data_IF_503877583253
#
_entry.id   IF_503877583253
#
_cell.length_a   1.000
_cell.length_b   1.000
_cell.length_c   1.000
_cell.angle_alpha   90.00
_cell.angle_beta   90.00
_cell.angle_gamma   90.00
#
_symmetry.space_group_name_H-M   'P 1'
#
loop_
_entity.id
_entity.type
_entity.pdbx_description
1 polymer ?
#
# COMPACT_ATOMS: atom_id res chain seq x y z
N UNK A 1 -23.21 -20.37 -2.41
CA UNK A 1 -22.27 -19.51 -1.20
C UNK A 1 -24.20 -19.19 -0.52
N UNK A 2 -23.88 -19.28 0.55
CA UNK A 2 -24.76 -19.83 1.86
C UNK A 2 -25.59 -18.71 1.84
N UNK A 3 -25.62 -17.09 1.49
CA UNK A 3 -26.65 -16.10 1.42
C UNK A 3 -27.30 -16.12 0.29
N UNK A 4 -26.83 -16.50 -1.19
CA UNK A 4 -27.69 -16.35 -1.75
C UNK A 4 -27.12 -15.27 -2.95
N UNK A 5 -26.00 -14.48 -2.16
CA UNK A 5 -25.52 -13.01 -2.48
C UNK A 5 -24.58 -13.25 -4.24
N UNK A 6 -24.46 -12.54 -4.53
CA UNK A 6 -23.48 -12.84 -5.50
C UNK A 6 -21.69 -12.72 -5.04
N UNK A 7 -21.09 -13.87 -4.80
CA UNK A 7 -20.00 -13.77 -4.29
C UNK A 7 -18.58 -12.89 -5.01
N UNK A 8 -18.49 -13.82 -6.09
CA UNK A 8 -17.28 -14.01 -6.89
C UNK A 8 -17.85 -13.99 -8.37
N UNK A 9 -17.30 -13.22 -9.55
CA UNK A 9 -17.15 -13.20 -10.95
C UNK A 9 -15.77 -13.80 -11.26
N UNK A 10 -15.57 -14.63 -11.88
CA UNK A 10 -14.26 -14.91 -12.80
C UNK A 10 -14.89 -14.57 -14.33
N UNK A 11 -13.91 -13.78 -14.88
CA UNK A 11 -13.87 -13.72 -16.41
C UNK A 11 -12.58 -14.26 -16.79
N UNK A 12 -12.89 -15.18 -17.85
CA UNK A 12 -11.18 -15.15 -18.31
C UNK A 12 -11.39 -15.09 -20.07
N UNK A 13 -10.46 -14.93 -20.73
CA UNK A 13 -10.21 -15.00 -22.01
C UNK A 13 -8.88 -15.43 -22.40
N UNK A 14 -8.74 -16.39 -22.94
CA UNK A 14 -7.62 -17.23 -23.23
C UNK A 14 -6.67 -17.23 -22.06
N UNK A 15 -4.91 -16.55 -22.01
CA UNK A 15 -4.72 -16.97 -20.93
C UNK A 15 -4.49 -15.99 -19.87
N UNK A 16 -5.88 -14.95 -20.12
CA UNK A 16 -6.06 -13.99 -19.39
C UNK A 16 -6.98 -14.02 -17.76
N UNK A 17 -7.27 -13.31 -17.24
CA UNK A 17 -8.55 -14.32 -16.16
C UNK A 17 -8.32 -12.82 -15.46
N UNK A 18 -10.08 -12.38 -14.70
CA UNK A 18 -10.14 -11.17 -13.87
C UNK A 18 -11.55 -11.90 -12.88
N UNK A 19 -10.64 -11.98 -11.79
CA UNK A 19 -11.27 -12.55 -10.26
C UNK A 19 -12.09 -11.45 -9.46
N UNK A 20 -13.33 -10.78 -9.55
CA UNK A 20 -13.68 -10.13 -8.39
C UNK A 20 -14.47 -10.51 -7.31
N UNK A 21 -14.33 -10.43 -6.16
CA UNK A 21 -14.88 -10.72 -4.94
C UNK A 21 -15.70 -9.78 -4.75
N UNK A 22 -17.00 -9.73 -4.71
CA UNK A 22 -18.21 -8.89 -4.42
C UNK A 22 -18.43 -8.94 -2.50
N UNK A 23 -18.94 -7.56 -2.53
CA UNK A 23 -19.62 -7.91 -0.88
C UNK A 23 -21.17 -8.47 -0.90
N UNK A 24 -21.08 -9.46 0.21
CA UNK A 24 -22.10 -10.22 0.73
C UNK A 24 -23.53 -9.70 0.82
N UNK A 25 -23.76 -8.91 -0.39
CA UNK A 25 -25.26 -7.43 -0.48
C UNK A 25 -25.80 -8.11 -1.63
N UNK A 26 -27.39 -8.07 -1.23
CA UNK A 26 -28.27 -8.16 -2.34
C UNK A 26 -28.06 -7.24 -3.39
N UNK A 27 -28.16 -6.12 -3.03
CA UNK A 27 -27.98 -4.88 -3.93
C UNK A 27 -27.30 -4.29 -3.78
N UNK A 28 -26.64 -3.13 -4.99
CA UNK A 28 -25.10 -2.44 -4.66
C UNK A 28 -24.18 -2.81 -4.33
N UNK A 29 -23.80 -4.01 -4.42
CA UNK A 29 -22.68 -5.16 -3.82
C UNK A 29 -21.04 -4.26 -4.11
N UNK A 30 -20.36 -3.72 -2.45
CA UNK A 30 -19.24 -3.44 -3.55
C UNK A 30 -18.32 -3.75 -3.93
N UNK A 31 -16.90 -3.93 -4.60
CA UNK A 31 -15.93 -4.85 -5.15
C UNK A 31 -14.90 -5.26 -3.46
N UNK A 32 -15.15 -6.04 -3.14
CA UNK A 32 -14.33 -6.54 -2.29
C UNK A 32 -12.54 -6.96 -2.33
N UNK A 33 -12.49 -7.41 -3.63
CA UNK A 33 -11.09 -7.83 -4.29
C UNK A 33 -11.32 -7.90 -5.74
N UNK A 34 -10.27 -8.10 -6.31
CA UNK A 34 -9.67 -7.52 -7.57
C UNK A 34 -8.47 -8.61 -8.05
N UNK A 35 -8.50 -9.64 -8.29
CA UNK A 35 -7.19 -10.32 -9.07
C UNK A 35 -6.97 -10.48 -10.04
N UNK A 36 -5.79 -10.12 -10.99
CA UNK A 36 -5.90 -10.01 -12.27
C UNK A 36 -4.82 -10.67 -13.23
N UNK A 37 -5.04 -11.77 -13.87
CA UNK A 37 -3.73 -12.37 -14.45
C UNK A 37 -2.36 -11.81 -14.81
N UNK A 38 -2.15 -10.35 -15.09
CA UNK A 38 -0.96 -9.39 -14.94
C UNK A 38 -0.66 -9.66 -13.95
N UNK A 39 -0.56 -9.74 -12.64
CA UNK A 39 -0.77 -9.97 -11.23
C UNK A 39 -0.50 -8.98 -10.36
N UNK A 40 -1.54 -7.90 -11.26
CA UNK A 40 -1.85 -6.91 -10.25
C UNK A 40 -3.38 -7.25 -9.66
N UNK A 41 -3.35 -7.43 -7.92
CA UNK A 41 -4.32 -7.40 -7.61
C UNK A 41 -5.03 -6.48 -5.94
N UNK A 42 -5.62 -6.23 -5.85
CA UNK A 42 -6.48 -5.22 -4.88
C UNK A 42 -7.67 -5.85 -4.16
N UNK A 43 -7.13 -5.69 -2.75
CA UNK A 43 -8.25 -6.15 -1.51
C UNK A 43 -8.84 -4.94 -0.89
N UNK A 44 -9.50 -4.85 -0.84
CA UNK A 44 -10.57 -3.05 -0.33
C UNK A 44 -10.68 -3.93 1.73
N UNK A 45 -11.01 -2.97 2.02
CA UNK A 45 -11.77 -2.65 3.90
C UNK A 45 -13.14 -3.12 2.85
N UNK A 46 -14.14 -3.38 4.43
CA UNK A 46 -15.71 -2.97 4.06
C UNK A 46 -15.75 -1.12 3.82
N UNK A 47 -16.13 -0.91 3.19
CA UNK A 47 -16.09 0.42 2.74
C UNK A 47 -15.17 0.99 1.68
N UNK A 48 -14.55 -0.12 1.02
CA UNK A 48 -13.91 0.28 -0.18
C UNK A 48 -12.57 0.92 0.10
N UNK A 49 -12.30 1.43 0.89
CA UNK A 49 -10.62 1.57 1.21
C UNK A 49 -9.62 0.59 1.09
N UNK A 50 -8.57 0.54 0.07
CA UNK A 50 -7.54 -0.12 -0.23
C UNK A 50 -6.74 -0.66 1.12
N UNK A 51 -7.14 -2.29 1.48
CA UNK A 51 -6.51 -2.96 2.46
C UNK A 51 -5.26 -3.38 1.81
N UNK A 52 -4.91 -3.77 0.73
CA UNK A 52 -3.86 -4.47 0.36
C UNK A 52 -3.81 -4.20 -1.16
N UNK A 53 -2.74 -3.90 -1.20
CA UNK A 53 -2.27 -3.73 -3.42
C UNK A 53 -1.23 -4.40 -3.56
N UNK A 54 -0.98 -5.08 -4.84
CA UNK A 54 0.06 -6.38 -4.89
C UNK A 54 0.42 -5.84 -6.57
N UNK A 55 1.01 -6.50 -7.31
CA UNK A 55 1.81 -6.17 -8.36
C UNK A 55 2.74 -7.29 -8.83
N UNK A 56 3.58 -7.45 -9.81
CA UNK A 56 4.59 -8.16 -10.06
C UNK A 56 6.13 -7.90 -9.51
N UNK A 57 5.96 -7.03 -8.31
CA UNK A 57 6.96 -6.75 -7.40
C UNK A 57 7.35 -7.22 -6.25
N UNK A 58 6.07 -7.10 -5.48
CA UNK A 58 5.75 -7.13 -4.53
C UNK A 58 4.30 -6.75 -4.15
N UNK A 59 4.15 -6.16 -2.72
CA UNK A 59 2.84 -5.69 -2.15
C UNK A 59 3.17 -4.51 -1.17
N UNK A 60 1.50 -4.13 -0.30
CA UNK A 60 1.64 -3.06 0.49
C UNK A 60 0.74 -3.40 1.13
N UNK A 61 0.31 -3.31 3.00
CA UNK A 61 -0.70 -3.52 3.14
C UNK A 61 -0.57 -2.74 3.69
N UNK A 62 -2.57 -1.56 3.75
CA UNK A 62 -2.66 -0.72 4.19
C UNK A 62 -3.74 -0.32 5.50
N UNK A 63 -3.72 0.78 6.04
CA UNK A 63 -4.53 0.69 7.27
C UNK A 63 -5.96 1.19 6.75
N UNK A 64 -6.74 1.39 7.44
CA UNK A 64 -8.44 1.91 7.01
C UNK A 64 -8.19 3.60 6.59
N UNK A 65 -7.18 4.35 6.60
CA UNK A 65 -6.71 5.97 6.80
C UNK A 65 -5.97 5.56 5.54
N UNK A 66 -5.53 4.66 5.06
CA UNK A 66 -4.74 4.76 3.66
C UNK A 66 -3.24 4.61 4.13
N UNK A 67 -2.69 4.82 5.39
CA UNK A 67 -1.32 4.65 5.91
C UNK A 67 -1.12 3.27 5.26
N UNK A 68 0.67 3.30 4.81
CA UNK A 68 1.20 2.04 4.63
C UNK A 68 1.84 1.72 5.51
N UNK A 69 1.24 -0.17 6.04
CA UNK A 69 1.85 -0.64 7.55
C UNK A 69 2.71 -1.36 7.00
N UNK A 70 2.52 -2.23 6.37
CA UNK A 70 4.00 -3.26 5.70
C UNK A 70 4.04 -2.94 4.20
N UNK A 71 5.34 -3.58 3.53
CA UNK A 71 5.33 -3.55 2.15
C UNK A 71 6.34 -4.79 2.23
N UNK A 72 6.42 -5.71 1.37
CA UNK A 72 7.25 -6.80 0.76
C UNK A 72 7.28 -6.84 -0.29
N UNK A 73 8.46 -7.78 -0.97
CA UNK A 73 9.09 -7.94 -2.03
C UNK A 73 8.72 -9.47 -2.40
N UNK A 74 8.27 -9.59 -4.15
CA UNK A 74 8.80 -11.39 -4.05
C UNK A 74 10.33 -11.58 -4.05
N UNK A 75 10.79 -12.96 -3.84
CA UNK A 75 11.79 -13.68 -4.34
C UNK A 75 12.47 -12.96 -4.99
N UNK A 76 12.18 -13.23 -6.59
CA UNK A 76 12.18 -13.24 -7.63
C UNK A 76 11.98 -11.75 -8.27
N UNK A 77 11.86 -10.42 -7.79
CA UNK A 77 11.88 -9.41 -8.30
C UNK A 77 12.87 -8.60 -7.61
N UNK A 78 13.88 -8.31 -9.09
CA UNK A 78 15.12 -8.17 -9.22
C UNK A 78 14.93 -6.73 -8.51
N UNK A 79 16.12 -6.49 -7.14
CA UNK A 79 16.17 -4.96 -6.60
C UNK A 79 17.52 -5.48 -6.17
N UNK A 80 18.41 -4.30 -7.27
CA UNK A 80 19.90 -4.26 -6.76
C UNK A 80 20.21 -3.37 -5.53
N UNK A 81 19.33 -2.53 -4.24
CA UNK A 81 19.76 -2.09 -3.05
C UNK A 81 18.92 -2.79 -1.96
N UNK A 82 19.07 -3.50 -0.62
CA UNK A 82 18.04 -3.12 0.62
C UNK A 82 17.51 -4.81 -0.17
N UNK A 83 17.66 -5.44 1.11
CA UNK A 83 17.26 -6.91 1.85
C UNK A 83 15.90 -7.01 1.56
N UNK A 84 15.11 -7.67 0.57
CA UNK A 84 13.98 -7.95 0.44
C UNK A 84 12.95 -8.48 1.90
N UNK A 85 12.11 -7.40 2.25
CA UNK A 85 11.65 -7.93 3.27
C UNK A 85 10.58 -9.47 3.15
N UNK A 86 10.71 -10.46 3.42
CA UNK A 86 10.43 -11.83 3.27
C UNK A 86 8.79 -11.65 3.57
N UNK A 87 7.91 -11.70 2.55
CA UNK A 87 6.81 -12.10 3.31
C UNK A 87 6.60 -13.03 4.35
N UNK A 88 5.70 -12.68 5.15
CA UNK A 88 5.01 -13.88 6.23
C UNK A 88 3.61 -13.59 5.66
N UNK A 89 2.78 -14.72 5.83
CA UNK A 89 2.05 -15.48 5.36
C UNK A 89 0.64 -14.35 6.12
N UNK A 90 -0.08 -13.74 4.75
CA UNK A 90 -0.79 -12.89 5.02
C UNK A 90 -2.51 -13.68 4.75
N UNK A 91 -3.31 -13.51 6.00
CA UNK A 91 -4.72 -13.87 6.13
C UNK A 91 -5.41 -12.58 6.21
N UNK A 92 -6.36 -12.65 5.42
CA UNK A 92 -7.46 -11.09 5.87
C UNK A 92 -8.84 -12.11 5.86
N UNK A 93 -9.96 -11.38 5.86
CA UNK A 93 -11.21 -11.82 5.72
C UNK A 93 -12.21 -10.71 5.18
N UNK A 94 -12.91 -11.13 3.93
CA UNK A 94 -13.12 -10.12 2.88
C UNK A 94 -14.84 -9.81 3.48
N UNK A 95 -15.42 -10.94 3.78
CA UNK A 95 -16.30 -10.92 4.87
C UNK A 95 -16.53 -11.96 5.86
N UNK A 96 -17.93 -12.40 5.69
CA UNK A 96 -18.17 -13.57 7.12
C UNK A 96 -17.49 -14.70 6.12
N UNK A 97 -17.80 -15.02 5.13
CA UNK A 97 -17.77 -16.52 4.01
C UNK A 97 -16.68 -16.48 3.51
N UNK A 98 -16.24 -15.78 3.04
CA UNK A 98 -14.99 -15.30 2.15
C UNK A 98 -13.86 -14.93 2.39
N UNK A 99 -12.42 -15.28 2.43
CA UNK A 99 -11.23 -14.65 2.80
C UNK A 99 -10.08 -15.00 1.86
N UNK A 100 -8.96 -14.47 1.81
CA UNK A 100 -7.71 -14.35 1.21
C UNK A 100 -6.59 -14.83 2.14
N UNK A 101 -5.57 -15.51 1.14
CA UNK A 101 -4.71 -15.96 2.03
C UNK A 101 -3.35 -15.62 0.93
N UNK A 102 -2.14 -14.94 0.89
CA UNK A 102 -1.45 -14.34 0.48
C UNK A 102 -0.05 -15.55 0.81
N UNK A 103 0.24 -16.31 -0.01
CA UNK A 103 1.69 -16.97 0.88
C UNK A 103 2.85 -16.57 -0.22
N UNK A 104 2.28 -16.16 -1.51
CA UNK A 104 3.77 -15.92 -2.65
C UNK A 104 2.93 -15.36 -4.21
N UNK A 105 3.70 -14.88 -5.04
CA UNK A 105 2.68 -14.29 -6.33
C UNK A 105 2.10 -15.06 -6.64
N UNK A 106 2.29 -16.24 -6.91
CA UNK A 106 1.67 -17.88 -7.50
C UNK A 106 0.40 -18.48 -6.68
N UNK A 107 0.95 -18.35 -5.06
CA UNK A 107 0.16 -18.56 -3.98
C UNK A 107 -0.85 -17.76 -3.29
N UNK A 108 -1.72 -17.58 -4.12
CA UNK A 108 -2.74 -16.51 -3.93
C UNK A 108 -4.15 -17.00 -3.68
N UNK A 109 -4.79 -17.31 -2.63
CA UNK A 109 -5.77 -18.34 -2.53
C UNK A 109 -7.04 -17.52 -2.35
N UNK A 110 -8.05 -17.66 -2.73
CA UNK A 110 -9.75 -17.46 -1.86
C UNK A 110 -10.09 -18.04 -1.93
N UNK A 111 -10.60 -18.12 -0.12
CA UNK A 111 -11.47 -19.35 0.69
C UNK A 111 -12.56 -18.64 0.89
N UNK A 112 -13.46 -19.77 0.49
CA UNK A 112 -15.02 -19.97 1.30
C UNK A 112 -15.38 -20.74 2.47
N UNK A 113 -15.99 -20.19 3.55
CA UNK A 113 -15.92 -21.09 4.84
C UNK A 113 -17.62 -20.59 4.76
N UNK A 114 -18.54 -22.03 5.15
CA UNK A 114 -19.50 -21.98 5.72
C UNK A 114 -19.81 -23.57 6.24
N UNK A 115 -20.48 -23.33 7.09
CA UNK A 115 -20.89 -24.73 8.09
C UNK A 115 -19.86 -25.52 8.13
N UNK A 116 -18.33 -25.49 8.94
CA UNK A 116 -17.39 -26.45 8.65
C UNK A 116 -16.83 -26.81 7.50
N UNK A 117 -17.44 -26.45 6.39
CA UNK A 117 -16.28 -26.84 5.04
C UNK A 117 -15.83 -25.46 4.22
N UNK A 118 -14.59 -25.85 4.09
CA UNK A 118 -14.10 -24.69 3.11
C UNK A 118 -13.47 -25.35 1.52
N UNK A 119 -14.03 -24.72 0.74
CA UNK A 119 -13.53 -24.69 -0.32
C UNK A 119 -13.07 -23.46 -0.95
N UNK A 120 -11.80 -23.86 -1.73
CA UNK A 120 -10.53 -22.77 -1.89
C UNK A 120 -10.32 -22.95 -3.29
N UNK A 121 -9.62 -21.59 -4.20
CA UNK A 121 -9.35 -21.67 -5.59
C UNK A 121 -8.08 -20.86 -5.55
N UNK A 122 -6.89 -21.42 -6.10
CA UNK A 122 -5.98 -19.89 -6.76
C UNK A 122 -6.22 -19.09 -7.46
N UNK A 123 -5.76 -17.71 -7.29
CA UNK A 123 -6.04 -16.56 -8.00
C UNK A 123 -4.61 -15.75 -8.34
N UNK A 124 -3.51 -16.94 -7.57
CA UNK A 124 -2.50 -15.91 -7.82
C UNK A 124 -1.60 -16.23 -9.43
N UNK A 125 -0.64 -15.49 -9.52
CA UNK A 125 -0.01 -15.67 -11.32
C UNK A 125 0.84 -15.07 -10.79
N UNK A 126 1.97 -16.51 -11.28
CA UNK A 126 3.64 -15.76 -11.55
C UNK A 126 3.76 -15.46 -12.76
N UNK A 127 3.69 -13.99 -13.02
CA UNK A 127 3.76 -13.57 -14.17
C UNK A 127 6.04 -13.23 -14.50
N UNK A 128 6.46 -13.82 -15.18
CA UNK A 128 7.87 -13.82 -15.23
C UNK A 128 8.16 -12.86 -16.21
N UNK A 129 8.55 -11.73 -16.41
CA UNK A 129 8.88 -11.11 -17.45
C UNK A 129 10.09 -11.05 -17.95
N UNK A 130 9.79 -11.61 -19.21
CA UNK A 130 10.78 -12.31 -20.06
C UNK A 130 11.71 -10.87 -20.72
N UNK A 131 11.61 -9.83 -20.17
CA UNK A 131 12.47 -8.73 -20.73
C UNK A 131 13.34 -7.87 -19.52
N UNK A 132 14.08 -8.60 -18.85
CA UNK A 132 14.91 -8.06 -17.67
C UNK A 132 15.49 -6.39 -17.65
N UNK A 133 15.61 -5.99 -18.77
CA UNK A 133 16.32 -4.51 -19.18
C UNK A 133 15.29 -3.24 -19.19
N UNK A 134 13.98 -3.76 -18.73
CA UNK A 134 12.58 -2.80 -19.43
C UNK A 134 11.56 -2.33 -17.68
N UNK A 135 12.11 -3.10 -16.59
CA UNK A 135 11.54 -3.10 -15.61
C UNK A 135 12.36 -1.85 -14.67
N UNK A 136 11.67 -0.28 -14.55
CA UNK A 136 11.89 0.24 -14.12
C UNK A 136 12.59 0.18 -12.85
N UNK A 137 13.39 0.40 -11.71
CA UNK A 137 14.14 0.07 -10.76
C UNK A 137 13.27 0.47 -9.78
N UNK A 138 12.64 -0.17 -9.14
CA UNK A 138 11.74 -0.34 -8.09
C UNK A 138 11.87 1.08 -7.55
N UNK A 139 10.70 1.73 -7.89
CA UNK A 139 10.41 3.39 -7.87
C UNK A 139 11.06 4.22 -7.35
N UNK A 140 12.29 4.76 -7.67
CA UNK A 140 13.13 5.92 -7.07
C UNK A 140 12.35 6.92 -7.03
N UNK A 141 11.95 7.33 -6.16
CA UNK A 141 10.77 8.23 -5.85
C UNK A 141 11.17 9.22 -6.58
N UNK A 142 10.22 10.11 -7.54
CA UNK A 142 10.49 11.44 -8.73
C UNK A 142 10.36 12.73 -7.90
N UNK A 143 10.94 13.38 -8.35
CA UNK A 143 10.78 15.01 -7.52
C UNK A 143 10.22 15.33 -7.54
N UNK A 144 8.74 15.09 -8.13
CA UNK A 144 7.13 15.45 -7.28
C UNK A 144 7.11 14.23 -6.59
N UNK A 145 7.14 13.36 -6.02
CA UNK A 145 6.89 12.48 -5.30
C UNK A 145 7.73 12.64 -4.09
N UNK A 146 8.98 13.15 -3.37
CA UNK A 146 10.22 13.90 -2.89
C UNK A 146 9.21 15.45 -2.64
N UNK A 147 8.72 15.84 -3.26
CA UNK A 147 7.88 17.49 -3.00
C UNK A 147 6.58 16.94 -2.33
N UNK A 148 6.29 16.07 -3.02
CA UNK A 148 5.27 15.68 -1.89
C UNK A 148 4.92 14.90 -0.95
N UNK A 149 5.71 14.79 -0.49
CA UNK A 149 6.35 14.14 1.02
C UNK A 149 6.90 15.35 1.70
N UNK A 150 7.57 16.74 1.22
CA UNK A 150 8.29 16.83 1.33
C UNK A 150 6.63 18.73 2.25
N UNK A 151 6.35 18.84 1.47
CA UNK A 151 4.90 19.05 1.62
C UNK A 151 3.69 18.60 2.58
N UNK A 152 3.93 17.50 2.73
CA UNK A 152 2.74 16.21 3.68
C UNK A 152 3.71 17.06 5.14
N UNK A 153 5.06 16.72 5.15
CA UNK A 153 5.68 17.50 6.39
C UNK A 153 5.49 18.46 7.12
N UNK A 154 5.58 19.53 6.06
CA UNK A 154 5.53 20.88 6.06
C UNK A 154 3.85 20.80 6.69
N UNK A 155 2.94 20.73 5.90
CA UNK A 155 1.40 20.62 6.55
C UNK A 155 1.60 19.98 8.01
N UNK A 156 1.65 18.75 8.34
CA UNK A 156 1.73 18.53 9.34
C UNK A 156 2.32 19.06 10.69
N UNK A 157 3.51 19.66 10.19
CA UNK A 157 4.08 21.24 10.92
C UNK A 157 3.52 21.94 11.47
N UNK A 158 2.69 22.65 10.32
CA UNK A 158 2.01 23.70 10.54
C UNK A 158 0.49 23.15 11.56
N UNK A 159 -0.47 21.81 11.63
CA UNK A 159 -0.78 21.45 11.99
C UNK A 159 -0.46 21.08 13.75
N UNK A 160 0.68 20.88 13.89
CA UNK A 160 1.15 20.67 14.98
C UNK A 160 1.13 22.17 15.83
N UNK A 161 2.00 23.10 15.30
CA UNK A 161 2.00 24.53 15.46
C UNK A 161 1.11 25.21 15.74
N UNK A 162 -0.17 24.81 14.76
CA UNK A 162 -1.75 24.96 15.32
C UNK A 162 -2.45 24.77 17.01
N UNK A 163 -1.99 23.57 16.54
CA UNK A 163 -2.59 22.56 18.52
C UNK A 163 -1.90 23.37 19.15
N UNK A 164 -0.23 23.81 19.38
CA UNK A 164 0.61 24.20 20.18
C UNK A 164 -0.09 25.43 20.56
N UNK A 165 -0.56 26.38 19.48
CA UNK A 165 -1.26 27.98 19.94
C UNK A 165 -2.24 27.84 20.48
N UNK A 166 -3.62 26.38 20.36
CA UNK A 166 -4.65 26.44 20.48
C UNK A 166 -4.67 25.79 22.24
N UNK A 167 -3.44 25.14 23.01
CA UNK A 167 -3.28 24.43 23.95
C UNK A 167 -2.64 25.39 24.77
N UNK A 168 -1.78 26.07 24.08
CA UNK A 168 -0.34 27.42 25.48
C UNK A 168 -1.17 28.74 24.50
N UNK A 169 -1.74 29.44 24.49
CA UNK A 169 -1.99 30.68 24.04
C UNK A 169 -1.72 31.78 24.77
N UNK A 170 -0.29 31.47 25.90
CA UNK A 170 0.29 32.70 26.48
C UNK A 170 1.76 32.44 26.64
N UNK A 171 2.46 31.26 25.99
CA UNK A 171 3.65 30.95 25.73
C UNK A 171 4.37 31.57 25.39
N UNK A 172 5.78 32.37 25.47
CA UNK A 172 6.41 32.97 24.09
C UNK A 172 7.28 32.13 23.93
N UNK A 173 7.62 30.90 24.61
CA UNK A 173 8.83 30.00 24.15
C UNK A 173 8.82 29.16 22.78
N UNK A 174 7.47 29.60 21.99
CA UNK A 174 6.64 28.66 21.36
C UNK A 174 7.73 27.68 19.93
N UNK A 175 8.67 28.53 19.70
CA UNK A 175 9.58 27.89 18.76
C UNK A 175 10.90 26.92 19.25
N UNK A 176 10.56 26.81 20.44
CA UNK A 176 11.75 26.29 21.22
C UNK A 176 11.43 24.79 21.58
N UNK A 177 9.37 24.44 21.28
CA UNK A 177 9.14 23.33 21.57
C UNK A 177 9.37 22.71 20.69
N UNK A 178 9.85 21.32 20.99
CA UNK A 178 10.42 20.16 19.42
C UNK A 178 9.42 19.79 19.27
N UNK A 179 9.32 19.76 17.81
CA UNK A 179 8.49 18.60 17.00
C UNK A 179 8.17 17.04 17.48
N UNK A 180 6.71 16.63 17.43
CA UNK A 180 6.69 15.29 17.73
C UNK A 180 7.91 14.70 17.01
N UNK A 181 8.24 12.99 17.64
CA UNK A 181 9.43 12.40 17.11
C UNK A 181 8.91 12.16 15.91
N UNK A 182 7.67 11.50 15.64
CA UNK A 182 7.32 11.27 14.41
C UNK A 182 7.49 12.21 12.70
N UNK A 183 7.33 13.35 13.23
CA UNK A 183 7.98 14.62 12.26
C UNK A 183 9.30 14.76 12.22
N UNK A 184 9.55 14.63 12.92
CA UNK A 184 11.35 14.85 13.13
C UNK A 184 11.91 13.09 12.43
N UNK A 185 11.48 12.06 12.76
CA UNK A 185 11.54 10.71 12.17
C UNK A 185 10.97 10.92 10.58
N UNK A 186 10.26 11.61 10.37
CA UNK A 186 9.77 11.66 8.68
C UNK A 186 10.64 12.32 7.71
N UNK A 187 11.14 14.03 8.73
CA UNK A 187 11.71 14.93 7.87
C UNK A 187 13.29 14.17 8.16
N UNK A 188 13.87 13.15 8.81
CA UNK A 188 15.17 12.85 8.28
C UNK A 188 14.97 11.80 7.44
N UNK A 189 13.74 10.65 7.18
CA UNK A 189 13.44 9.78 6.33
C UNK A 189 13.77 10.53 5.12
N UNK A 190 13.26 11.74 4.63
CA UNK A 190 13.21 12.54 3.34
C UNK A 190 14.41 13.16 3.16
N UNK A 191 15.25 13.95 4.32
CA UNK A 191 16.40 14.07 3.80
C UNK A 191 17.37 12.59 2.96
N UNK A 192 17.47 12.06 4.13
CA UNK A 192 18.01 10.33 3.32
C UNK A 192 17.29 10.17 2.19
N UNK A 193 15.97 10.10 1.71
CA UNK A 193 15.93 10.10 0.56
C UNK A 193 16.04 10.75 -0.38
N UNK A 194 16.46 11.96 -0.24
CA UNK A 194 16.81 13.36 -1.31
C UNK A 194 18.62 12.66 -1.42
N UNK A 195 19.34 11.84 -0.76
CA UNK A 195 20.32 11.98 -0.81
C UNK A 195 20.87 11.00 -1.96
N UNK A 196 19.80 9.76 -1.62
CA UNK A 196 20.58 8.51 -2.49
C UNK A 196 18.95 8.54 -3.86
N UNK A 197 18.38 9.53 -4.21
CA UNK A 197 17.82 9.94 -5.44
C UNK A 197 18.49 10.55 -6.29
N UNK A 198 18.23 10.25 -7.49
CA UNK A 198 18.75 11.33 -8.66
C UNK A 198 17.90 12.54 -9.06
N UNK A 199 18.09 13.51 -8.44
CA UNK A 199 17.24 14.69 -7.79
C UNK A 199 18.50 16.00 -8.49
N UNK A 200 18.06 16.64 -9.18
CA UNK A 200 18.76 18.32 -9.26
C UNK A 200 19.07 18.68 -7.63
N UNK A 201 20.16 19.41 -7.69
CA UNK A 201 20.69 20.31 -6.21
C UNK A 201 20.16 21.11 -5.88
N UNK A 202 18.67 21.64 -6.97
CA UNK A 202 18.05 22.95 -6.94
C UNK A 202 16.71 22.13 -6.15
N UNK A 203 16.53 20.99 -6.54
CA UNK A 203 15.00 20.18 -5.71
C UNK A 203 15.59 20.14 -4.63
N UNK A 204 16.53 19.05 -4.40
CA UNK A 204 17.29 18.88 -3.11
C UNK A 204 17.08 20.05 -2.08
N UNK A 205 17.87 21.07 -2.47
CA UNK A 205 17.84 22.42 -1.78
C UNK A 205 16.72 23.35 -1.12
N UNK A 206 14.83 22.84 -2.44
CA UNK A 206 14.06 23.48 -2.33
C UNK A 206 13.37 22.34 -0.93
N UNK A 207 13.35 20.88 -1.16
CA UNK A 207 13.19 20.14 -0.21
C UNK A 207 13.40 20.35 1.32
N UNK A 208 14.84 20.51 1.27
CA UNK A 208 15.37 20.62 2.40
C UNK A 208 14.50 22.26 3.12
N UNK A 209 14.64 23.12 2.13
CA UNK A 209 13.92 24.80 3.08
C UNK A 209 12.62 24.24 3.05
N UNK A 210 11.86 23.49 2.74
CA UNK A 210 10.24 23.34 2.90
C UNK A 210 10.19 22.73 4.01
N UNK A 211 11.28 21.57 3.87
CA UNK A 211 11.03 20.48 5.45
C UNK A 211 11.47 21.29 6.28
N UNK A 212 12.53 22.56 6.36
CA UNK A 212 12.76 23.34 7.54
C UNK A 212 11.95 24.58 8.16
N UNK A 213 11.17 25.03 7.15
CA UNK A 213 10.44 26.26 7.31
C UNK A 213 8.98 25.69 8.43
#
# INVERSE_FOLDING_TARGET
>A
YPSGNLAIIVVRDKNRFICIVQEDKPNNAEIQAVFKSNGRNTCYYPKGAVWINMNIQGGQYLDQAGNRVRRWMWPNSIVSSGAPVPLSPIFISLNRHVGVRILGQDKIAVSFLAMGQQAKFNVGTKVQVSDIGRLPPPARLGEDELLLLAFRVRILRLFDRLRGCLNFPSNEQRDKIKPPAYLITQTLKILQLCTTSDISDEVRSSIRAIVNA
#
